data_IF_771438108742
#
_entry.id   IF_771438108742
#
_cell.length_a   1.000
_cell.length_b   1.000
_cell.length_c   1.000
_cell.angle_alpha   90.00
_cell.angle_beta   90.00
_cell.angle_gamma   90.00
#
_symmetry.space_group_name_H-M   'P 1'
#
loop_
_entity.id
_entity.type
_entity.pdbx_description
1 polymer ?
#
# COMPACT_ATOMS: atom_id res chain seq x y z
N UNK A 1 -0.28 8.60 11.88
CA UNK A 1 -1.29 8.08 10.81
C UNK A 1 -1.79 6.78 11.59
N UNK A 2 -3.56 6.31 11.56
CA UNK A 2 -3.75 4.74 11.94
C UNK A 2 -2.85 3.67 11.03
N UNK A 3 -2.53 2.72 11.66
CA UNK A 3 -1.77 1.77 11.17
C UNK A 3 -2.81 0.73 10.35
N UNK A 4 -2.24 0.54 9.24
CA UNK A 4 -3.04 -0.03 8.14
C UNK A 4 -3.29 -1.76 8.50
N UNK A 5 -2.65 -2.35 9.57
CA UNK A 5 -3.21 -3.59 10.43
C UNK A 5 -4.35 -3.15 10.84
N UNK A 6 -4.88 -1.53 11.03
CA UNK A 6 -6.16 -1.94 12.29
C UNK A 6 -6.90 -0.90 11.29
N UNK A 7 -6.96 -1.32 10.25
CA UNK A 7 -8.06 -0.84 9.31
C UNK A 7 -8.53 -1.76 8.83
N UNK A 8 -10.02 -1.80 8.36
CA UNK A 8 -11.09 -2.77 7.59
C UNK A 8 -10.34 -3.09 6.15
N UNK A 9 -10.39 -4.22 5.62
CA UNK A 9 -10.27 -4.90 3.91
C UNK A 9 -10.78 -3.52 3.29
N UNK A 10 -11.78 -3.45 3.59
CA UNK A 10 -12.05 -2.48 2.41
C UNK A 10 -11.46 -1.20 2.45
N UNK A 11 -11.36 -0.65 3.54
CA UNK A 11 -10.70 0.73 3.71
C UNK A 11 -9.26 0.43 3.55
N UNK A 12 -8.32 -0.63 3.50
CA UNK A 12 -6.95 -0.60 3.39
C UNK A 12 -7.01 -0.64 1.52
N UNK A 13 -8.02 -1.71 0.88
CA UNK A 13 -8.52 -1.33 -0.66
C UNK A 13 -8.59 -0.07 -1.18
N UNK A 14 -9.48 0.72 -0.65
CA UNK A 14 -10.01 1.99 -1.11
C UNK A 14 -8.67 2.98 -1.31
N UNK A 15 -8.09 2.79 0.16
CA UNK A 15 -6.95 3.99 0.13
C UNK A 15 -5.58 3.45 -1.19
N UNK A 16 -5.07 2.15 -1.32
CA UNK A 16 -4.58 1.72 -1.83
C UNK A 16 -5.17 2.04 -3.72
N UNK A 17 -6.21 1.68 -3.63
CA UNK A 17 -6.72 2.10 -5.43
C UNK A 17 -6.49 3.51 -5.15
N UNK A 18 -6.71 4.06 -4.49
CA UNK A 18 -6.37 5.61 -4.54
C UNK A 18 -5.18 6.55 -4.42
N UNK A 19 -4.10 5.88 -4.02
CA UNK A 19 -2.87 6.17 -3.65
C UNK A 19 -1.89 5.96 -5.02
N UNK A 20 -1.21 6.68 -5.47
CA UNK A 20 -0.23 6.92 -6.65
C UNK A 20 1.08 5.99 -5.86
N UNK A 21 1.51 4.56 -6.07
CA UNK A 21 2.20 4.21 -5.28
C UNK A 21 2.94 3.92 -6.90
N UNK A 22 4.82 4.64 -6.43
CA UNK A 22 5.99 4.43 -7.50
C UNK A 22 6.59 3.07 -7.00
N UNK A 23 6.38 2.31 -8.33
CA UNK A 23 7.43 0.90 -7.85
C UNK A 23 8.46 0.91 -8.71
N UNK A 24 9.38 1.11 -7.46
CA UNK A 24 11.15 1.13 -8.35
C UNK A 24 11.32 -0.04 -9.43
N UNK A 25 10.63 -1.43 -9.49
CA UNK A 25 10.27 -2.29 -10.46
C UNK A 25 9.28 -2.86 -11.37
N UNK A 26 9.53 -3.81 -12.43
CA UNK A 26 8.61 -4.24 -12.73
C UNK A 26 7.74 -5.43 -11.68
N UNK A 27 9.22 -6.03 -11.91
CA UNK A 27 8.61 -6.74 -10.61
C UNK A 27 7.50 -6.79 -9.37
N UNK A 28 8.21 -5.85 -8.43
CA UNK A 28 6.95 -5.06 -7.24
C UNK A 28 5.47 -4.65 -7.93
N UNK A 29 5.71 -4.28 -9.23
CA UNK A 29 4.00 -3.59 -9.76
C UNK A 29 3.55 -5.15 -9.88
N UNK A 30 4.35 -6.24 -10.23
CA UNK A 30 3.75 -7.17 -10.44
C UNK A 30 3.82 -7.77 -9.55
N UNK A 31 4.25 -8.21 -8.27
CA UNK A 31 3.80 -8.70 -6.94
C UNK A 31 2.70 -7.92 -6.42
N UNK A 32 2.75 -6.88 -6.31
CA UNK A 32 1.66 -6.19 -5.94
C UNK A 32 -0.31 -6.23 -6.54
N UNK A 33 -0.01 -6.57 -7.91
CA UNK A 33 -0.82 -6.24 -8.99
C UNK A 33 -1.59 -7.80 -8.38
N UNK A 34 -0.29 -8.63 -8.46
CA UNK A 34 -1.10 -9.85 -8.16
C UNK A 34 -1.81 -10.12 -6.66
N UNK A 35 -0.40 -9.61 -5.35
CA UNK A 35 -1.43 -9.38 -4.50
C UNK A 35 -2.83 -8.65 -4.25
N UNK A 36 -3.34 -7.81 -4.95
CA UNK A 36 -4.44 -7.06 -5.54
C UNK A 36 -5.20 -8.51 -6.21
N UNK A 37 -5.42 -9.09 -6.68
CA UNK A 37 -6.05 -9.74 -7.50
C UNK A 37 -6.68 -10.88 -6.83
N UNK A 38 -5.54 -11.80 -5.80
CA UNK A 38 -5.73 -12.40 -4.69
C UNK A 38 -6.49 -12.18 -3.50
N UNK A 39 -6.52 -10.67 -3.46
CA UNK A 39 -6.67 -10.25 -1.69
C UNK A 39 -5.61 -10.54 -0.60
N UNK A 40 -4.69 -10.46 -1.13
CA UNK A 40 -3.59 -10.95 -0.22
C UNK A 40 -3.09 -9.42 0.89
N UNK A 41 -4.43 -9.76 2.00
CA UNK A 41 -4.46 -8.23 2.56
C UNK A 41 -3.13 -8.12 3.52
N UNK A 42 -2.59 -9.40 3.67
CA UNK A 42 -1.23 -8.98 4.58
C UNK A 42 0.07 -8.09 3.59
N UNK A 43 -0.36 -8.63 2.47
CA UNK A 43 0.60 -8.16 2.09
C UNK A 43 0.84 -6.35 1.52
N UNK A 44 -0.92 -6.52 1.63
CA UNK A 44 -1.58 -4.80 1.13
C UNK A 44 -1.35 -4.05 1.79
N UNK A 45 -1.26 -4.48 3.00
CA UNK A 45 -1.51 -3.69 4.32
C UNK A 45 -0.17 -2.95 4.68
N UNK A 46 0.88 -4.15 4.64
CA UNK A 46 2.31 -4.17 4.53
C UNK A 46 2.39 -2.07 3.26
N UNK A 47 2.39 -2.93 2.31
CA UNK A 47 2.28 -1.97 1.32
C UNK A 47 1.92 -0.77 1.83
N UNK A 48 0.56 -0.50 1.95
CA UNK A 48 0.30 0.69 2.38
C UNK A 48 0.36 1.79 3.43
N UNK A 49 1.51 0.53 4.75
CA UNK A 49 1.91 1.31 5.71
C UNK A 49 3.40 1.52 5.13
N UNK A 50 4.15 1.35 4.50
CA UNK A 50 5.18 1.41 3.89
C UNK A 50 5.13 3.05 2.61
N UNK A 51 3.91 2.83 2.25
CA UNK A 51 3.63 3.98 1.05
C UNK A 51 3.41 4.87 1.99
N UNK A 52 2.75 4.90 3.43
CA UNK A 52 1.99 5.75 3.79
C UNK A 52 3.53 6.68 5.09
N UNK A 53 4.49 5.53 5.30
CA UNK A 53 5.66 5.90 5.63
C UNK A 53 6.37 6.99 4.89
N UNK A 54 6.73 6.36 3.53
CA UNK A 54 7.11 7.44 2.94
C UNK A 54 6.67 8.61 1.96
N UNK A 55 5.68 8.70 2.38
CA UNK A 55 4.89 10.12 2.16
C UNK A 55 4.83 10.99 3.30
N UNK A 56 4.87 10.18 4.41
CA UNK A 56 5.35 11.14 5.87
C UNK A 56 6.74 11.67 5.81
N UNK A 57 7.69 11.21 5.10
CA UNK A 57 8.86 11.26 5.25
C UNK A 57 9.51 12.97 3.76
N UNK A 58 8.42 12.53 3.35
CA UNK A 58 8.43 13.45 1.50
C UNK A 58 8.25 15.07 2.26
N UNK A 59 7.05 15.39 3.23
CA UNK A 59 6.69 16.95 3.78
C UNK A 59 7.43 16.88 5.16
N UNK A 60 9.00 16.72 5.23
CA UNK A 60 9.65 16.98 6.25
C UNK A 60 10.70 17.82 5.64
N UNK A 61 10.39 18.81 5.26
CA UNK A 61 11.15 20.15 4.39
C UNK A 61 10.96 21.63 4.73
#
# INVERSE_FOLDING_TARGET
MKDAYDMEDKEVLDRLANMHINFPTDEAFKKYHNAMQIHDMNYLRYTLNDALSACNQTHAY
#
